data_IF_753937121610
#
_entry.id   IF_753937121610
#
_cell.length_a   1.000
_cell.length_b   1.000
_cell.length_c   1.000
_cell.angle_alpha   90.00
_cell.angle_beta   90.00
_cell.angle_gamma   90.00
#
_symmetry.space_group_name_H-M   'P 1'
#
loop_
_entity.id
_entity.type
_entity.pdbx_description
1 polymer ?
#
# COMPACT_ATOMS: atom_id res chain seq x y z
N UNK A 1 5.02 -5.69 -4.96
CA UNK A 1 6.46 -4.73 -4.32
C UNK A 1 5.95 -4.12 -5.51
N UNK A 2 6.49 -2.44 -5.16
CA UNK A 2 6.86 -1.89 -5.35
C UNK A 2 8.59 -1.62 -6.16
N UNK A 3 8.52 -1.39 -7.28
CA UNK A 3 9.69 -1.35 -8.00
C UNK A 3 10.82 0.01 -8.95
N UNK A 4 9.73 0.58 -9.01
CA UNK A 4 10.35 1.95 -9.52
C UNK A 4 9.19 2.98 -9.28
N UNK A 5 9.33 4.22 -9.08
CA UNK A 5 8.49 5.45 -9.07
C UNK A 5 9.23 6.84 -9.44
N UNK A 6 7.92 7.36 -10.04
CA UNK A 6 8.29 8.50 -11.18
C UNK A 6 7.41 9.66 -10.64
N UNK A 7 7.26 10.65 -10.29
CA UNK A 7 7.15 11.64 -9.67
C UNK A 7 7.08 13.28 -10.12
N UNK A 8 5.69 14.10 -10.53
CA UNK A 8 6.51 15.45 -11.22
C UNK A 8 4.60 16.20 -10.54
N UNK A 9 4.66 17.17 -10.04
CA UNK A 9 3.99 18.10 -10.07
C UNK A 9 3.42 17.59 -8.56
N UNK A 10 3.76 16.92 -7.47
CA UNK A 10 3.40 16.77 -6.30
C UNK A 10 4.14 17.51 -5.25
N UNK A 11 3.76 17.86 -4.61
CA UNK A 11 4.57 18.53 -3.12
C UNK A 11 5.98 19.13 -3.72
N UNK A 12 7.03 18.40 -2.98
CA UNK A 12 8.53 18.83 -3.41
C UNK A 12 9.15 18.27 -4.25
N UNK A 13 7.93 17.53 -5.09
CA UNK A 13 8.53 16.98 -6.52
C UNK A 13 8.94 17.09 -7.73
N UNK A 14 9.63 17.57 -8.33
CA UNK A 14 9.89 18.33 -9.48
C UNK A 14 10.57 16.78 -10.49
N UNK A 15 10.00 16.30 -11.72
CA UNK A 15 11.15 15.18 -12.15
C UNK A 15 11.27 13.82 -11.44
N UNK A 16 11.48 13.41 -10.38
CA UNK A 16 12.05 12.45 -9.11
C UNK A 16 11.48 11.46 -9.92
N UNK A 17 12.87 11.04 -9.89
CA UNK A 17 12.90 9.26 -10.24
C UNK A 17 13.64 8.20 -8.95
N UNK A 18 13.31 7.06 -8.94
CA UNK A 18 13.72 5.98 -7.63
C UNK A 18 13.02 4.68 -7.82
N UNK A 19 14.50 3.71 -8.24
CA UNK A 19 14.51 2.30 -8.36
C UNK A 19 14.44 2.24 -6.48
N UNK A 20 13.33 0.57 -6.62
CA UNK A 20 13.25 0.15 -5.07
C UNK A 20 13.96 -1.07 -5.59
N UNK A 21 14.52 -1.57 -4.43
CA UNK A 21 14.82 -3.27 -4.04
C UNK A 21 14.08 -3.41 -3.24
N UNK A 22 13.94 -4.95 -2.87
CA UNK A 22 13.31 -5.29 -2.00
C UNK A 22 13.77 -4.96 -0.21
N UNK A 23 14.74 -4.81 -0.16
CA UNK A 23 15.50 -3.33 1.41
C UNK A 23 15.71 -2.53 0.30
N UNK A 24 14.95 -1.20 0.69
CA UNK A 24 15.41 -0.11 0.31
C UNK A 24 15.12 0.99 1.89
N UNK A 25 16.68 1.37 2.38
CA UNK A 25 16.95 2.30 3.32
C UNK A 25 16.64 4.05 2.72
N UNK A 26 15.94 4.65 3.12
CA UNK A 26 16.26 5.82 2.58
C UNK A 26 16.40 7.20 4.25
N UNK A 27 17.42 7.45 3.97
CA UNK A 27 17.84 8.50 4.97
C UNK A 27 18.14 9.81 4.23
N UNK A 28 17.92 10.92 4.92
CA UNK A 28 18.70 12.41 4.56
C UNK A 28 18.30 13.40 5.60
N UNK A 29 18.61 14.42 5.42
CA UNK A 29 18.15 15.90 6.70
C UNK A 29 16.73 16.28 6.22
N UNK A 30 16.35 16.93 7.40
CA UNK A 30 14.74 17.21 7.59
C UNK A 30 14.67 17.69 6.11
N UNK A 31 13.15 18.31 5.79
CA UNK A 31 12.47 18.81 3.91
C UNK A 31 13.24 17.99 2.63
N UNK A 32 13.66 17.12 3.09
CA UNK A 32 14.49 16.70 1.94
C UNK A 32 13.25 15.54 0.85
N UNK A 33 12.95 15.44 1.52
CA UNK A 33 11.37 15.70 0.32
C UNK A 33 10.94 13.83 0.63
N UNK A 34 11.69 13.08 2.04
CA UNK A 34 10.94 11.75 2.35
C UNK A 34 9.87 11.51 2.90
N UNK A 35 9.18 12.75 4.02
CA UNK A 35 7.77 12.74 3.80
C UNK A 35 7.03 12.44 3.22
N UNK A 36 7.48 13.51 1.64
CA UNK A 36 6.87 13.45 0.59
C UNK A 36 6.55 12.46 -0.04
N UNK A 37 7.16 11.25 -0.05
CA UNK A 37 7.58 10.00 -1.00
C UNK A 37 6.25 8.95 -0.10
N UNK A 38 6.24 9.00 1.03
CA UNK A 38 5.11 8.01 1.50
C UNK A 38 4.39 9.03 1.40
N UNK A 39 4.09 9.98 1.68
CA UNK A 39 2.44 10.88 1.39
C UNK A 39 2.29 10.13 -0.20
N UNK A 40 3.10 10.38 -1.38
CA UNK A 40 2.93 10.00 -2.76
C UNK A 40 2.12 8.57 -2.49
N UNK A 41 2.84 7.97 -1.70
CA UNK A 41 2.30 6.47 -1.56
C UNK A 41 1.45 6.02 -0.99
N UNK A 42 1.13 6.76 -0.32
CA UNK A 42 0.00 6.62 0.61
C UNK A 42 -1.41 6.90 -0.23
N UNK A 43 -1.24 8.39 -0.58
CA UNK A 43 -2.23 8.63 -1.57
C UNK A 43 -2.49 7.80 -2.95
N UNK A 44 -1.81 7.26 -3.64
CA UNK A 44 -1.97 6.29 -5.00
C UNK A 44 -2.35 5.35 -4.10
N UNK A 45 -2.16 4.13 -3.04
CA UNK A 45 -2.81 3.41 -2.19
C UNK A 45 -4.22 3.60 -1.96
N UNK A 46 -4.48 4.91 -1.17
CA UNK A 46 -6.12 5.63 -1.00
C UNK A 46 -6.69 5.55 -2.39
N UNK A 47 -6.13 6.15 -3.27
CA UNK A 47 -6.81 6.66 -4.86
C UNK A 47 -6.99 4.99 -5.54
N UNK A 48 -6.33 3.65 -5.23
CA UNK A 48 -6.88 2.50 -5.62
C UNK A 48 -7.86 1.97 -4.96
N UNK A 49 -8.37 2.43 -3.85
CA UNK A 49 -9.34 1.99 -2.77
C UNK A 49 -10.79 2.73 -2.94
N UNK A 50 -10.36 3.82 -3.11
CA UNK A 50 -11.68 5.05 -2.77
C UNK A 50 -12.26 4.94 -3.77
N UNK A 51 -13.90 5.64 -3.75
CA UNK A 51 -14.83 6.19 -4.89
C UNK A 51 -14.99 7.15 -5.25
N UNK A 52 -14.20 8.25 -4.16
CA UNK A 52 -14.16 9.59 -4.38
C UNK A 52 -12.72 10.49 -4.33
N UNK A 53 -11.88 10.40 -5.54
CA UNK A 53 -10.97 11.17 -5.32
C UNK A 53 -10.66 12.41 -4.21
N UNK A 54 -11.29 12.87 -3.95
CA UNK A 54 -11.15 14.13 -3.08
C UNK A 54 -11.02 13.77 -1.46
N UNK A 55 -11.52 12.50 -0.86
CA UNK A 55 -11.70 11.96 -0.02
C UNK A 55 -10.06 11.10 0.76
N UNK A 56 -10.00 10.51 -1.10
CA UNK A 56 -7.95 10.41 -0.65
C UNK A 56 -7.32 11.58 -0.71
N UNK A 57 -8.05 12.71 -1.48
CA UNK A 57 -6.70 14.29 -1.23
C UNK A 57 -6.74 14.41 0.54
N UNK A 58 -8.27 14.19 0.98
CA UNK A 58 -8.29 15.29 2.63
C UNK A 58 -7.79 14.27 3.39
N UNK A 59 -7.24 12.90 2.93
CA UNK A 59 -6.51 11.64 3.82
C UNK A 59 -4.96 12.62 4.07
N UNK A 60 -4.73 13.21 3.33
CA UNK A 60 -3.01 13.29 2.92
C UNK A 60 -3.03 15.02 4.40
N UNK A 61 -1.48 14.79 4.38
CA UNK A 61 -1.27 15.88 5.44
C UNK A 61 -0.72 17.08 4.12
N UNK A 62 -1.88 18.26 4.49
CA UNK A 62 -1.65 19.44 3.78
C UNK A 62 -3.48 20.35 3.22
N UNK A 63 -3.46 21.17 3.43
CA UNK A 63 -4.19 21.56 2.12
C UNK A 63 -4.47 20.84 1.11
N UNK A 64 -5.89 21.46 0.25
CA UNK A 64 -6.03 20.65 -0.74
C UNK A 64 -4.97 20.79 -2.40
N UNK A 65 -4.27 22.21 -1.96
CA UNK A 65 -4.14 22.68 -2.91
C UNK A 65 -2.04 22.78 -2.61
N UNK A 66 -1.65 22.41 -1.17
CA UNK A 66 0.01 22.24 -1.17
C UNK A 66 0.24 20.90 -1.64
N UNK A 67 -0.75 20.02 -1.99
CA UNK A 67 -0.43 18.65 -2.51
C UNK A 67 0.11 19.27 -3.58
N UNK A 68 -0.01 19.81 -4.28
CA UNK A 68 0.54 20.50 -5.62
C UNK A 68 1.50 21.10 -5.91
N UNK A 69 2.65 20.84 -6.21
CA UNK A 69 4.21 21.55 -6.50
C UNK A 69 3.90 22.80 -6.24
N UNK A 70 4.13 23.86 -5.59
CA UNK A 70 4.50 25.25 -5.66
C UNK A 70 5.42 26.01 -5.96
N UNK A 71 5.32 26.64 -7.15
CA UNK A 71 6.57 27.71 -7.99
C UNK A 71 6.87 28.57 -7.32
N UNK A 72 5.63 29.12 -6.54
CA UNK A 72 5.50 30.75 -5.93
C UNK A 72 4.52 30.72 -5.03
N UNK A 73 4.48 31.99 -4.66
CA UNK A 73 3.55 32.71 -3.95
C UNK A 73 1.95 32.53 -5.31
N UNK A 74 1.18 31.44 -4.77
CA UNK A 74 0.16 31.25 -5.10
C UNK A 74 0.06 30.89 -6.51
N UNK A 75 1.03 30.09 -7.42
CA UNK A 75 1.95 29.32 -8.46
C UNK A 75 1.91 28.05 -7.57
N UNK A 76 0.58 27.14 -8.09
CA UNK A 76 1.08 25.42 -7.75
C UNK A 76 0.80 25.15 -9.60
N UNK A 77 1.25 23.65 -9.58
CA UNK A 77 1.17 22.96 -10.47
C UNK A 77 -0.31 22.48 -10.59
N UNK A 78 -0.27 22.92 -12.16
CA UNK A 78 -2.02 22.59 -12.55
C UNK A 78 -2.05 21.08 -12.39
N UNK A 79 -1.15 20.17 -12.78
CA UNK A 79 -1.47 18.62 -12.31
C UNK A 79 0.39 18.23 -11.94
N UNK A 80 -0.27 17.25 -11.77
CA UNK A 80 0.99 16.48 -10.95
C UNK A 80 0.91 14.88 -11.55
N UNK A 81 1.76 14.26 -11.82
CA UNK A 81 1.80 12.79 -12.70
C UNK A 81 2.55 11.68 -11.54
N UNK A 82 2.15 10.91 -11.57
CA UNK A 82 2.35 9.70 -10.92
C UNK A 82 3.11 8.38 -12.21
N UNK A 83 4.05 7.54 -12.12
CA UNK A 83 4.50 6.43 -12.78
C UNK A 83 5.05 5.29 -11.40
N UNK A 84 4.09 4.20 -11.54
CA UNK A 84 5.14 2.93 -10.71
C UNK A 84 4.79 1.70 -11.35
N UNK A 85 6.07 1.39 -11.37
CA UNK A 85 6.22 -0.43 -11.58
C UNK A 85 5.97 -1.30 -10.73
N UNK A 86 5.28 -1.84 -10.63
CA UNK A 86 4.99 -2.88 -9.61
C UNK A 86 5.63 -4.61 -10.10
N UNK A 87 5.44 -5.09 -8.76
CA UNK A 87 5.19 -6.80 -9.07
C UNK A 87 4.09 -6.89 -8.76
N UNK A 88 3.18 -8.06 -9.30
CA UNK A 88 1.58 -8.19 -8.73
C UNK A 88 1.58 -9.53 -8.43
N UNK A 89 0.76 -9.59 -7.39
CA UNK A 89 0.27 -11.18 -7.22
C UNK A 89 -0.09 -12.38 -8.53
N UNK A 90 0.70 -13.44 -8.87
CA UNK A 90 0.53 -13.97 -9.75
C UNK A 90 -0.73 -15.09 -9.78
N UNK A 91 -1.04 -15.44 -8.77
CA UNK A 91 -2.72 -15.73 -8.14
C UNK A 91 -3.53 -14.93 -7.50
N UNK A 92 -4.93 -14.52 -7.72
CA UNK A 92 -5.45 -13.48 -7.07
C UNK A 92 -6.92 -14.44 -7.03
N UNK A 93 -7.43 -13.79 -5.85
CA UNK A 93 -8.90 -13.74 -5.52
C UNK A 93 -9.83 -13.00 -5.10
N UNK A 94 -11.00 -12.88 -5.69
CA UNK A 94 -11.76 -11.87 -5.26
C UNK A 94 -12.59 -11.93 -4.02
N UNK A 95 -13.18 -11.00 -3.73
CA UNK A 95 -14.01 -10.95 -2.38
C UNK A 95 -15.17 -12.10 -2.51
N UNK A 96 -15.45 -12.54 -3.69
CA UNK A 96 -16.71 -13.50 -3.97
C UNK A 96 -15.88 -15.06 -3.86
N UNK A 97 -14.62 -15.68 -3.47
CA UNK A 97 -13.58 -16.59 -3.50
C UNK A 97 -13.74 -16.99 -4.71
N UNK A 98 -13.97 -16.11 -6.15
CA UNK A 98 -13.52 -16.68 -7.54
C UNK A 98 -11.62 -16.38 -7.99
N UNK A 99 -11.08 -17.09 -8.44
CA UNK A 99 -9.61 -17.10 -8.51
C UNK A 99 -9.03 -17.10 -9.70
N UNK A 100 -8.18 -16.24 -9.93
CA UNK A 100 -7.45 -15.77 -11.80
C UNK A 100 -6.25 -15.95 -11.51
N UNK A 101 -5.54 -16.35 -12.83
CA UNK A 101 -3.81 -16.58 -12.94
C UNK A 101 -3.94 -15.43 -13.54
N UNK A 102 -2.51 -14.40 -13.19
CA UNK A 102 -2.17 -13.18 -13.66
C UNK A 102 -1.20 -13.62 -14.50
N UNK A 103 -0.92 -13.53 -16.21
CA UNK A 103 0.19 -13.82 -16.85
C UNK A 103 1.51 -12.67 -17.27
N UNK A 104 0.65 -11.61 -16.88
CA UNK A 104 2.37 -10.62 -17.18
C UNK A 104 2.22 -9.91 -15.03
N UNK A 105 3.04 -10.77 -14.35
CA UNK A 105 3.55 -10.33 -12.58
C UNK A 105 3.97 -8.37 -13.32
N UNK A 106 4.92 -8.19 -14.13
CA UNK A 106 4.82 -6.76 -13.75
C UNK A 106 4.38 -5.78 -14.66
N UNK A 107 3.85 -5.02 -14.08
CA UNK A 107 3.09 -3.93 -14.48
C UNK A 107 3.46 -2.51 -13.94
N UNK A 108 3.05 -1.39 -15.31
CA UNK A 108 3.22 -0.15 -14.90
C UNK A 108 1.90 0.74 -14.99
N UNK A 109 1.53 1.25 -13.87
CA UNK A 109 0.85 2.01 -13.76
C UNK A 109 1.41 3.70 -13.93
N UNK A 110 0.31 4.50 -14.58
CA UNK A 110 0.49 5.74 -14.73
C UNK A 110 -0.60 6.77 -14.71
N UNK A 111 -0.56 7.36 -13.95
CA UNK A 111 -1.85 8.82 -13.64
C UNK A 111 -1.58 9.51 -13.58
N UNK A 112 -2.48 10.55 -13.67
CA UNK A 112 -2.64 11.98 -13.96
C UNK A 112 -3.49 12.50 -13.40
N UNK A 113 -3.57 13.56 -12.36
CA UNK A 113 -4.75 14.45 -11.55
C UNK A 113 -4.34 16.08 -12.16
N UNK A 114 -5.43 16.28 -12.32
CA UNK A 114 -5.33 18.24 -12.99
C UNK A 114 -6.47 18.52 -12.21
N UNK A 115 -5.78 19.76 -12.08
CA UNK A 115 -6.85 21.19 -10.96
C UNK A 115 -7.94 21.42 -12.09
N UNK A 116 -9.14 22.06 -11.71
CA UNK A 116 -9.39 22.60 -12.85
C UNK A 116 -10.67 23.61 -11.86
N UNK A 117 -11.01 24.73 -12.04
CA UNK A 117 -12.27 25.87 -11.64
C UNK A 117 -13.51 24.43 -12.16
N UNK A 118 -14.16 24.75 -10.91
CA UNK A 118 -16.01 23.96 -11.62
C UNK A 118 -16.72 25.58 -11.95
N UNK A 119 -18.35 24.54 -12.12
CA UNK A 119 -19.15 25.63 -12.61
C UNK A 119 -19.12 26.67 -11.63
N UNK A 120 -18.94 26.33 -9.92
CA UNK A 120 -19.73 27.10 -8.89
C UNK A 120 -18.03 28.26 -8.56
N UNK A 121 -17.38 28.14 -9.44
CA UNK A 121 -15.88 28.85 -9.50
C UNK A 121 -15.11 28.41 -8.09
N UNK A 122 -15.09 27.05 -7.96
CA UNK A 122 -14.49 26.53 -7.01
C UNK A 122 -13.13 25.67 -7.15
N UNK A 123 -12.37 25.82 -6.56
CA UNK A 123 -10.79 24.61 -7.04
C UNK A 123 -11.46 23.00 -7.03
N UNK A 124 -10.84 22.07 -7.54
CA UNK A 124 -11.26 21.17 -7.85
C UNK A 124 -10.53 20.13 -8.70
N UNK A 125 -10.05 18.91 -8.91
CA UNK A 125 -9.47 17.86 -8.98
C UNK A 125 -10.00 16.71 -10.60
N UNK A 126 -9.58 16.30 -10.95
CA UNK A 126 -9.48 15.32 -11.88
C UNK A 126 -9.17 14.53 -12.19
N UNK A 127 -9.03 13.19 -12.88
CA UNK A 127 -8.24 12.54 -13.43
C UNK A 127 -8.23 12.67 -14.51
N UNK A 128 -6.95 12.99 -15.31
CA UNK A 128 -6.90 13.59 -16.90
C UNK A 128 -6.46 12.26 -17.85
N UNK A 129 -5.44 11.36 -17.19
CA UNK A 129 -5.40 10.66 -17.51
C UNK A 129 -4.65 8.99 -16.74
N UNK A 130 -5.11 7.42 -16.90
CA UNK A 130 -4.94 7.12 -16.53
C UNK A 130 -4.24 5.89 -17.55
N UNK A 131 -3.30 4.98 -17.29
CA UNK A 131 -2.80 3.98 -18.08
C UNK A 131 -2.07 2.76 -17.49
N UNK A 132 -2.30 1.29 -17.66
CA UNK A 132 -1.45 0.24 -17.10
C UNK A 132 -1.47 -0.59 -18.32
N UNK A 133 -0.20 -0.62 -18.69
CA UNK A 133 0.23 -2.12 -19.24
C UNK A 133 1.51 -2.97 -18.41
N UNK A 134 1.79 -4.16 -19.35
CA UNK A 134 2.69 -4.71 -18.77
C UNK A 134 4.03 -4.48 -19.40
N UNK A 135 4.92 -4.54 -18.13
CA UNK A 135 6.59 -4.21 -18.77
C UNK A 135 7.30 -5.04 -19.86
N UNK A 136 7.84 -4.50 -20.30
CA UNK A 136 8.21 -5.80 -21.55
C UNK A 136 10.10 -5.91 -21.14
N UNK A 137 10.61 -6.85 -21.85
CA UNK A 137 11.84 -7.25 -21.44
C UNK A 137 12.51 -6.73 -21.28
N UNK A 138 12.85 -5.85 -22.32
CA UNK A 138 14.12 -4.96 -22.16
C UNK A 138 13.68 -3.57 -21.88
N UNK A 139 12.27 -3.15 -21.28
CA UNK A 139 12.41 -2.13 -20.39
C UNK A 139 12.46 -2.42 -18.72
N UNK A 140 12.28 -3.75 -18.50
CA UNK A 140 12.67 -3.82 -16.43
C UNK A 140 13.70 -4.13 -16.36
N UNK A 141 14.42 -3.15 -15.67
CA UNK A 141 15.44 -2.97 -15.08
C UNK A 141 15.48 -3.75 -13.73
N UNK A 142 14.26 -4.12 -13.53
CA UNK A 142 14.34 -4.31 -11.83
C UNK A 142 14.65 -5.98 -11.87
N UNK A 143 14.13 -6.70 -12.93
CA UNK A 143 14.48 -8.01 -12.95
C UNK A 143 15.82 -8.48 -13.32
N UNK A 144 16.64 -7.61 -13.64
CA UNK A 144 18.21 -7.65 -13.64
C UNK A 144 19.01 -7.79 -12.39
N UNK A 145 18.54 -7.02 -11.36
CA UNK A 145 19.01 -7.03 -10.08
C UNK A 145 18.65 -8.41 -9.83
N UNK A 146 17.54 -9.49 -10.02
CA UNK A 146 17.30 -10.58 -9.28
C UNK A 146 18.12 -11.92 -10.09
N UNK A 147 18.70 -12.51 -9.23
CA UNK A 147 19.31 -13.40 -9.41
C UNK A 147 18.59 -14.80 -10.80
N UNK A 148 19.70 -14.71 -11.74
CA UNK A 148 19.03 -15.59 -12.74
C UNK A 148 17.91 -16.76 -12.42
N UNK A 149 18.45 -17.93 -11.98
CA UNK A 149 17.53 -18.94 -11.14
C UNK A 149 16.63 -18.55 -10.98
N UNK A 150 16.66 -17.48 -10.14
CA UNK A 150 14.83 -16.71 -9.50
C UNK A 150 13.78 -16.13 -10.18
N UNK A 151 14.72 -15.70 -11.31
CA UNK A 151 13.54 -14.45 -12.35
C UNK A 151 12.58 -14.81 -12.77
N UNK A 152 12.48 -16.03 -13.39
CA UNK A 152 11.47 -17.23 -13.54
C UNK A 152 10.14 -17.38 -12.75
N UNK A 153 10.47 -17.03 -10.79
CA UNK A 153 9.43 -17.06 -9.96
C UNK A 153 8.21 -15.37 -10.05
N UNK A 154 9.54 -14.59 -10.27
CA UNK A 154 9.12 -12.79 -10.05
C UNK A 154 8.54 -12.58 -11.30
N UNK A 155 8.96 -13.38 -12.44
CA UNK A 155 8.50 -12.87 -14.05
C UNK A 155 8.33 -14.02 -14.92
N UNK A 156 7.44 -14.67 -14.56
CA UNK A 156 6.70 -16.24 -15.50
C UNK A 156 6.97 -15.48 -17.27
N UNK A 157 7.03 -16.57 -18.00
CA UNK A 157 7.84 -16.41 -19.14
C UNK A 157 5.97 -16.69 -19.52
N UNK A 158 5.69 -15.64 -20.16
CA UNK A 158 4.27 -15.43 -21.44
C UNK A 158 4.49 -15.49 -22.59
N UNK A 159 3.80 -16.90 -23.33
CA UNK A 159 3.51 -16.99 -24.87
C UNK A 159 2.74 -15.78 -25.52
N UNK A 160 3.19 -15.40 -25.98
CA UNK A 160 2.80 -14.36 -26.70
C UNK A 160 2.83 -12.93 -26.36
N UNK A 161 3.24 -11.91 -26.55
CA UNK A 161 3.03 -10.46 -26.23
C UNK A 161 2.17 -10.04 -26.33
N UNK A 162 1.31 -9.37 -25.40
CA UNK A 162 0.19 -8.41 -25.38
C UNK A 162 0.80 -7.27 -25.92
N UNK A 163 0.17 -6.92 -26.73
CA UNK A 163 0.33 -5.38 -27.48
C UNK A 163 -0.38 -4.28 -26.95
N UNK A 164 -1.60 -4.76 -26.65
CA UNK A 164 -2.70 -3.49 -25.94
C UNK A 164 -2.14 -3.24 -24.60
N UNK A 165 -2.28 -1.99 -24.19
CA UNK A 165 -2.60 -1.98 -22.29
C UNK A 165 -3.83 -2.32 -22.13
N UNK A 166 -3.62 -2.60 -20.98
CA UNK A 166 -4.81 -3.07 -20.09
C UNK A 166 -5.68 -1.96 -19.73
N UNK A 167 -5.42 -0.96 -19.33
CA UNK A 167 -5.90 0.74 -19.23
C UNK A 167 -5.14 1.58 -19.75
N UNK A 168 -5.80 2.60 -20.83
CA UNK A 168 -5.52 3.85 -21.65
C UNK A 168 -6.37 4.87 -21.71
N UNK A 169 -5.84 6.28 -21.69
CA UNK A 169 -7.07 7.50 -22.03
C UNK A 169 -6.68 7.19 -23.43
N UNK A 170 -7.83 7.50 -23.92
CA UNK A 170 -8.03 8.03 -25.62
C UNK A 170 -8.92 9.38 -25.62
N UNK A 171 -8.92 10.32 -26.77
CA UNK A 171 -10.14 10.81 -26.76
C UNK A 171 -11.07 10.23 -27.76
N UNK A 172 -11.98 10.56 -27.34
CA UNK A 172 -13.59 9.46 -28.31
C UNK A 172 -14.23 10.65 -28.30
N UNK A 173 -14.78 11.08 -29.43
CA UNK A 173 -15.70 12.41 -29.48
C UNK A 173 -15.46 13.70 -28.74
N UNK A 174 -13.96 14.09 -29.04
CA UNK A 174 -14.20 14.94 -28.27
C UNK A 174 -14.07 14.62 -26.43
N UNK A 175 -14.42 14.18 -25.97
CA UNK A 175 -14.19 13.63 -24.61
C UNK A 175 -13.07 12.46 -24.33
N UNK A 176 -12.13 12.88 -23.24
CA UNK A 176 -11.08 12.10 -22.70
C UNK A 176 -12.09 10.79 -21.82
N UNK A 177 -11.56 10.03 -22.50
CA UNK A 177 -12.29 8.35 -22.09
C UNK A 177 -11.12 7.19 -22.03
N UNK A 178 -11.23 6.83 -20.73
CA UNK A 178 -10.53 5.95 -20.51
C UNK A 178 -11.08 4.44 -20.92
N UNK A 179 -10.20 3.61 -21.95
CA UNK A 179 -10.95 2.43 -22.04
C UNK A 179 -10.11 1.01 -21.57
N UNK A 180 -10.70 0.01 -21.12
CA UNK A 180 -10.16 -0.81 -20.62
C UNK A 180 -10.85 -2.21 -20.97
N UNK A 181 -9.82 -2.65 -22.10
CA UNK A 181 -10.38 -3.71 -22.54
C UNK A 181 -10.04 -5.25 -22.02
N UNK A 182 -10.58 -5.90 -22.25
CA UNK A 182 -10.52 -7.42 -21.45
C UNK A 182 -9.54 -8.24 -22.02
N UNK A 183 -9.04 -9.42 -21.15
CA UNK A 183 -7.57 -9.86 -20.67
C UNK A 183 -7.92 -11.46 -22.12
N UNK A 184 -6.91 -11.21 -22.91
CA UNK A 184 -6.70 -12.48 -23.99
C UNK A 184 -7.70 -12.55 -24.63
N UNK A 185 -9.38 -12.25 -24.39
CA UNK A 185 -9.78 -12.50 -26.04
C UNK A 185 -10.26 -11.08 -26.44
N UNK A 186 -10.82 -11.73 -27.87
CA UNK A 186 -11.66 -9.84 -28.19
C UNK A 186 -12.84 -9.98 -27.63
N UNK A 187 -12.85 -9.46 -26.78
CA UNK A 187 -14.41 -9.25 -25.96
C UNK A 187 -14.72 -7.61 -25.54
N UNK A 188 -15.80 -7.47 -24.60
CA UNK A 188 -15.97 -6.13 -24.20
C UNK A 188 -15.16 -4.81 -24.02
N UNK A 189 -14.84 -4.23 -24.35
CA UNK A 189 -14.15 -2.77 -24.00
C UNK A 189 -15.05 -2.07 -22.96
N UNK A 190 -14.66 -1.79 -21.58
CA UNK A 190 -15.41 -1.02 -21.05
C UNK A 190 -14.77 0.73 -21.54
N UNK A 191 -15.29 1.58 -21.48
CA UNK A 191 -15.60 2.65 -21.52
C UNK A 191 -15.74 3.91 -20.50
N UNK A 192 -14.97 4.69 -19.69
CA UNK A 192 -15.38 5.74 -19.00
C UNK A 192 -14.81 7.20 -19.22
N UNK A 193 -15.89 8.25 -20.19
CA UNK A 193 -15.56 9.17 -19.68
C UNK A 193 -14.59 10.06 -18.23
N UNK A 194 -13.91 10.78 -18.54
CA UNK A 194 -13.29 11.01 -17.36
C UNK A 194 -13.50 12.20 -16.87
N UNK A 195 -14.41 12.99 -17.93
CA UNK A 195 -14.53 14.42 -17.31
C UNK A 195 -14.98 14.55 -16.49
N UNK A 196 -14.56 15.54 -15.33
CA UNK A 196 -15.21 15.50 -13.81
C UNK A 196 -15.48 13.94 -13.10
N UNK A 197 -14.36 13.19 -13.79
CA UNK A 197 -14.31 11.87 -13.09
C UNK A 197 -14.33 11.81 -11.20
N UNK A 198 -15.13 11.03 -10.57
CA UNK A 198 -15.09 11.26 -8.69
C UNK A 198 -14.10 10.22 -8.46
N UNK A 199 -13.45 9.65 -9.14
CA UNK A 199 -12.88 8.56 -8.48
C UNK A 199 -11.41 7.79 -10.01
N UNK A 200 -10.75 7.27 -9.60
CA UNK A 200 -9.90 6.43 -10.83
C UNK A 200 -10.55 5.44 -11.40
N UNK A 201 -10.26 4.85 -12.73
CA UNK A 201 -10.78 3.84 -13.71
C UNK A 201 -10.07 2.14 -12.92
N UNK A 202 -9.07 2.31 -12.07
CA UNK A 202 -8.25 1.22 -11.55
C UNK A 202 -9.50 1.39 -10.31
N UNK A 203 -9.87 1.84 -9.54
CA UNK A 203 -10.65 1.50 -8.32
C UNK A 203 -12.16 1.24 -8.75
N UNK A 204 -12.39 1.20 -10.05
CA UNK A 204 -13.50 0.48 -10.20
C UNK A 204 -13.81 -0.71 -10.60
N UNK A 205 -12.89 -1.54 -10.41
CA UNK A 205 -12.81 -3.22 -10.64
C UNK A 205 -12.54 -4.00 -9.55
N UNK A 206 -13.35 -4.59 -8.57
CA UNK A 206 -13.49 -5.46 -7.70
C UNK A 206 -13.24 -6.92 -7.68
N UNK A 207 -13.75 -7.50 -8.93
CA UNK A 207 -13.84 -8.58 -9.58
C UNK A 207 -12.68 -8.86 -10.67
N UNK A 208 -12.35 -10.46 -10.72
CA UNK A 208 -10.93 -10.84 -11.13
C UNK A 208 -11.88 -10.99 -13.14
N UNK A 209 -12.88 -10.08 -13.17
CA UNK A 209 -13.11 -10.13 -14.93
C UNK A 209 -11.83 -9.61 -15.55
N UNK A 210 -11.48 -8.60 -14.78
CA UNK A 210 -10.17 -7.74 -15.46
C UNK A 210 -8.70 -8.04 -14.66
N UNK A 211 -8.15 -9.47 -14.71
CA UNK A 211 -7.74 -9.47 -13.68
C UNK A 211 -6.15 -8.75 -13.52
N UNK A 212 -5.29 -8.40 -14.72
CA UNK A 212 -4.53 -7.47 -14.19
C UNK A 212 -5.17 -6.28 -14.11
N UNK A 213 -5.64 -5.40 -13.84
CA UNK A 213 -6.50 -4.61 -13.79
C UNK A 213 -6.79 -4.43 -11.69
N UNK A 214 -7.46 -5.85 -11.73
CA UNK A 214 -7.88 -5.93 -10.05
C UNK A 214 -6.33 -5.96 -9.51
N UNK A 215 -5.37 -6.94 -9.87
CA UNK A 215 -4.10 -7.29 -9.20
C UNK A 215 -3.16 -6.05 -9.24
N UNK A 216 -3.22 -5.38 -10.13
CA UNK A 216 -2.60 -3.82 -10.03
C UNK A 216 -3.63 -3.08 -9.01
N UNK A 217 -4.48 -3.12 -8.93
CA UNK A 217 -5.08 -2.31 -7.56
C UNK A 217 -4.91 -2.85 -6.36
N UNK A 218 -5.37 -4.08 -6.23
CA UNK A 218 -5.13 -4.93 -5.10
C UNK A 218 -3.20 -4.72 -4.11
N UNK A 219 -2.83 -4.74 -5.43
CA UNK A 219 -1.13 -4.83 -5.11
C UNK A 219 -0.82 -3.50 -4.70
N UNK A 220 -1.59 -2.19 -4.94
CA UNK A 220 -1.81 -0.69 -4.52
C UNK A 220 -2.40 -0.87 -3.23
N UNK A 221 -3.72 -1.28 -2.87
CA UNK A 221 -3.71 -1.82 -1.77
C UNK A 221 -3.05 -2.27 -0.81
N UNK A 222 -2.22 -3.40 -1.40
CA UNK A 222 -1.42 -4.18 -0.17
C UNK A 222 -0.59 -3.28 0.43
N UNK A 223 -0.21 -1.95 -0.08
CA UNK A 223 1.11 -1.10 0.44
C UNK A 223 1.00 -0.73 2.10
N UNK A 224 1.68 -1.28 3.22
CA UNK A 224 1.59 -1.00 4.43
C UNK A 224 2.38 0.17 4.66
N UNK A 225 2.22 1.29 5.77
CA UNK A 225 2.62 2.31 6.20
C UNK A 225 2.79 2.05 7.16
N UNK A 226 3.76 1.64 8.21
CA UNK A 226 3.85 1.42 9.78
C UNK A 226 4.82 2.68 10.19
N UNK A 227 4.26 3.23 10.88
CA UNK A 227 4.32 4.23 11.87
C UNK A 227 4.18 4.30 13.26
N UNK A 228 4.80 3.07 13.92
CA UNK A 228 4.71 2.48 15.22
C UNK A 228 4.94 3.60 16.35
N UNK A 229 3.48 4.13 17.02
CA UNK A 229 4.02 5.10 17.71
C UNK A 229 3.67 4.55 19.32
N UNK A 230 4.63 4.48 19.92
CA UNK A 230 4.81 3.46 21.48
C UNK A 230 3.50 4.29 22.27
N UNK A 231 2.83 4.79 22.42
CA UNK A 231 1.59 5.42 22.81
C UNK A 231 0.84 4.48 22.66
N UNK A 232 0.00 4.29 21.51
CA UNK A 232 -0.19 2.93 21.17
C UNK A 232 -0.04 1.46 21.13
N UNK A 233 1.48 1.32 21.24
CA UNK A 233 1.87 0.13 21.11
C UNK A 233 1.81 -0.33 22.89
N UNK A 234 1.88 0.05 23.58
CA UNK A 234 1.55 0.47 25.22
C UNK A 234 0.02 -0.37 25.81
N UNK A 235 -0.92 0.45 24.78
CA UNK A 235 -2.41 0.17 25.12
C UNK A 235 -2.60 -1.52 24.99
N UNK A 236 -3.18 -1.48 26.70
CA UNK A 236 -4.62 -2.90 26.17
C UNK A 236 -5.45 -2.73 24.68
N UNK A 237 -5.56 -3.88 24.53
CA UNK A 237 -6.85 -4.02 23.43
C UNK A 237 -8.31 -3.89 24.37
N UNK A 238 -9.29 -2.81 24.21
CA UNK A 238 -10.51 -3.21 24.91
C UNK A 238 -11.13 -4.07 23.96
N UNK A 239 -11.57 -5.09 24.58
CA UNK A 239 -12.69 -5.92 23.47
C UNK A 239 -14.09 -5.32 22.80
N UNK A 240 -14.42 -4.32 23.45
CA UNK A 240 -15.57 -3.20 22.72
C UNK A 240 -15.11 -2.88 21.47
N UNK A 241 -13.84 -2.76 21.21
CA UNK A 241 -13.64 -2.44 19.72
C UNK A 241 -13.90 -3.05 18.66
N UNK A 242 -14.31 -4.24 18.60
CA UNK A 242 -14.40 -5.01 17.68
C UNK A 242 -12.76 -5.70 16.42
N UNK A 243 -12.60 -4.92 16.73
CA UNK A 243 -10.98 -4.96 16.23
C UNK A 243 -9.72 -5.61 16.49
N UNK A 244 -9.44 -6.82 15.40
CA UNK A 244 -7.91 -7.58 16.16
C UNK A 244 -6.99 -7.50 15.25
N UNK A 245 -7.06 -6.00 14.34
CA UNK A 245 -5.74 -5.96 13.12
C UNK A 245 -5.11 -5.05 13.39
N UNK A 246 -3.80 -5.19 13.46
CA UNK A 246 -2.63 -4.23 14.14
C UNK A 246 -2.71 -2.96 12.88
N UNK A 247 -2.90 -1.86 13.09
CA UNK A 247 -3.10 -0.52 12.20
C UNK A 247 -1.54 -0.10 11.94
N UNK A 248 -1.78 0.94 11.48
CA UNK A 248 -0.32 1.43 10.92
C UNK A 248 0.51 2.37 12.31
N UNK A 249 -0.69 2.78 13.19
CA UNK A 249 0.21 3.45 14.08
C UNK A 249 0.74 1.97 15.54
N UNK A 250 0.36 0.45 15.13
CA UNK A 250 -0.04 -0.24 15.95
C UNK A 250 -0.87 -0.64 17.34
N UNK A 251 -1.82 -0.05 17.17
CA UNK A 251 -3.21 -0.44 18.16
C UNK A 251 -3.74 -1.63 17.46
N UNK A 252 -4.35 -2.13 18.79
CA UNK A 252 -4.39 -3.35 18.69
C UNK A 252 -4.00 -4.68 18.56
N UNK A 253 -2.59 -4.76 18.99
CA UNK A 253 -1.52 -5.09 19.01
C UNK A 253 -1.76 -6.02 19.84
N UNK A 254 -2.35 -5.92 21.62
CA UNK A 254 -2.96 -7.08 22.41
C UNK A 254 -4.18 -8.25 21.43
N UNK A 255 -4.92 -7.24 20.85
CA UNK A 255 -6.04 -8.33 20.18
C UNK A 255 -5.53 -9.16 18.85
N UNK A 256 -4.64 -8.71 17.91
CA UNK A 256 -3.92 -9.29 17.41
C UNK A 256 -3.09 -10.62 18.08
N UNK A 257 -2.15 -9.97 19.15
CA UNK A 257 -2.00 -11.06 19.28
C UNK A 257 -2.32 -12.31 19.84
N UNK A 258 -3.74 -12.11 20.45
CA UNK A 258 -4.31 -13.05 21.25
C UNK A 258 -4.86 -13.98 19.66
N UNK A 259 -5.35 -12.97 18.85
CA UNK A 259 -5.75 -13.39 17.97
C UNK A 259 -4.84 -15.29 16.99
N UNK A 260 -3.75 -14.59 16.77
CA UNK A 260 -2.74 -15.56 16.74
C UNK A 260 -2.35 -16.49 17.32
N UNK A 261 -2.03 -15.99 18.81
CA UNK A 261 -2.08 -17.06 19.46
C UNK A 261 -3.12 -18.37 20.15
N UNK A 262 -4.51 -18.09 19.32
CA UNK A 262 -5.29 -19.10 19.46
C UNK A 262 -5.64 -19.41 18.15
N UNK A 263 -5.14 -19.02 17.01
CA UNK A 263 -4.84 -20.04 15.66
C UNK A 263 -3.63 -20.82 15.68
N UNK A 264 -2.53 -20.89 16.50
CA UNK A 264 -1.46 -21.87 16.76
C UNK A 264 -0.49 -21.71 18.42
N UNK A 265 -0.82 -22.47 18.78
CA UNK A 265 -0.53 -22.25 19.61
C UNK A 265 1.62 -22.52 19.92
N UNK A 266 1.75 -22.44 18.57
CA UNK A 266 3.41 -22.33 18.83
C UNK A 266 3.89 -21.11 18.61
N UNK A 267 2.87 -20.05 17.88
CA UNK A 267 3.65 -18.59 17.70
C UNK A 267 3.62 -17.74 18.59
N UNK A 268 3.24 -18.07 19.80
CA UNK A 268 3.65 -17.12 21.08
C UNK A 268 5.13 -17.80 21.38
N UNK A 269 5.58 -18.60 21.21
CA UNK A 269 6.80 -19.45 21.37
C UNK A 269 7.74 -18.85 20.25
N UNK A 270 7.11 -18.91 18.94
CA UNK A 270 8.33 -18.67 17.87
C UNK A 270 8.08 -16.60 18.15
N UNK A 271 7.35 -15.93 18.76
CA UNK A 271 7.31 -14.42 18.98
C UNK A 271 8.27 -14.49 19.85
N UNK A 272 8.33 -15.16 21.03
CA UNK A 272 9.40 -15.25 22.53
C UNK A 272 10.79 -15.35 22.04
N UNK A 273 11.29 -16.43 20.94
CA UNK A 273 12.66 -16.75 20.60
C UNK A 273 13.15 -15.46 19.82
N UNK A 274 12.09 -15.02 18.86
CA UNK A 274 12.65 -13.54 17.96
C UNK A 274 12.74 -12.41 18.85
N UNK A 275 11.58 -11.90 19.71
CA UNK A 275 12.02 -11.15 20.77
C UNK A 275 13.33 -11.18 21.67
N UNK A 276 13.76 -12.78 21.74
CA UNK A 276 14.67 -12.84 22.99
C UNK A 276 16.17 -12.64 22.30
N UNK A 277 16.39 -13.15 20.98
CA UNK A 277 17.28 -12.97 19.88
C UNK A 277 17.35 -11.33 19.60
N UNK A 278 16.68 -10.14 19.92
CA UNK A 278 16.89 -8.54 19.88
C UNK A 278 16.89 -8.60 21.46
N UNK A 279 16.20 -9.18 22.29
CA UNK A 279 16.28 -8.07 23.56
C UNK A 279 16.53 -9.91 24.53
N UNK A 280 17.77 -9.95 24.98
CA UNK A 280 18.39 -11.47 25.75
C UNK A 280 17.54 -11.67 26.71
N UNK A 281 17.33 -10.37 27.60
CA UNK A 281 16.92 -10.34 29.04
C UNK A 281 15.23 -10.75 28.82
N UNK A 282 14.61 -10.40 27.54
CA UNK A 282 13.49 -11.34 27.63
C UNK A 282 12.99 -12.42 27.45
N UNK A 283 12.30 -13.14 27.98
CA UNK A 283 12.57 -15.04 27.26
C UNK A 283 11.06 -15.87 26.88
N UNK A 284 9.76 -14.71 27.31
CA UNK A 284 8.71 -15.31 27.05
C UNK A 284 7.60 -13.63 26.77
N UNK A 285 7.03 -14.14 26.00
CA UNK A 285 5.80 -13.41 25.61
C UNK A 285 4.42 -13.94 25.75
N UNK A 286 3.02 -13.01 26.30
CA UNK A 286 2.18 -13.55 26.79
C UNK A 286 0.93 -12.83 26.53
N UNK A 287 -0.21 -12.89 26.09
CA UNK A 287 -1.66 -12.55 26.02
C UNK A 287 -2.16 -12.96 27.29
N UNK A 288 -2.88 -11.56 27.93
CA UNK A 288 -3.97 -12.08 29.31
C UNK A 288 -5.19 -11.68 28.43
N UNK A 289 -6.05 -12.17 28.65
CA UNK A 289 -7.42 -12.01 28.63
C UNK A 289 -7.76 -11.24 30.01
N UNK A 290 -8.13 -9.94 29.78
CA UNK A 290 -8.50 -9.58 31.25
C UNK A 290 -10.01 -9.54 31.53
N UNK A 291 -10.70 -10.25 31.59
CA UNK A 291 -12.12 -10.72 31.58
C UNK A 291 -12.70 -8.87 32.30
N UNK A 292 -12.31 -8.75 33.65
CA UNK A 292 -12.86 -8.31 34.82
C UNK A 292 -12.48 -6.61 34.01
N UNK A 293 -11.77 -6.26 33.35
CA UNK A 293 -11.93 -4.66 32.55
C UNK A 293 -12.23 -5.34 31.24
N UNK A 294 -12.48 -6.18 30.30
CA UNK A 294 -12.94 -6.67 28.79
C UNK A 294 -11.95 -5.51 28.18
N UNK A 295 -10.36 -6.63 28.53
CA UNK A 295 -9.10 -5.84 27.49
C UNK A 295 -8.20 -7.26 27.28
N UNK A 296 -7.63 -7.46 26.61
CA UNK A 296 -6.49 -8.03 26.13
C UNK A 296 -5.05 -7.18 26.60
N UNK A 297 -4.24 -7.82 26.98
CA UNK A 297 -2.83 -6.92 27.87
C UNK A 297 -1.87 -7.61 27.59
N UNK A 298 -0.76 -7.50 26.67
CA UNK A 298 0.40 -8.01 26.50
C UNK A 298 1.26 -7.93 27.55
N UNK A 299 2.05 -8.94 28.31
CA UNK A 299 2.92 -8.93 28.95
C UNK A 299 4.44 -9.78 28.76
N UNK A 300 5.62 -9.79 29.38
CA UNK A 300 6.80 -10.22 28.73
C UNK A 300 7.35 -10.74 30.48
N UNK A 301 7.78 -11.57 30.10
CA UNK A 301 8.86 -12.08 31.41
C UNK A 301 10.37 -12.22 31.20
N UNK A 302 10.93 -11.91 32.05
CA UNK A 302 12.51 -11.86 32.09
C UNK A 302 13.38 -13.16 32.18
N UNK A 303 14.63 -13.28 32.28
CA UNK A 303 15.41 -14.38 32.58
C UNK A 303 14.85 -14.63 34.43
N UNK A 304 15.00 -13.95 35.30
CA UNK A 304 14.68 -13.75 36.27
C UNK A 304 13.20 -14.09 36.62
N UNK A 305 12.34 -14.67 36.03
CA UNK A 305 10.69 -14.43 36.40
C UNK A 305 10.30 -13.68 36.44
N UNK A 306 10.15 -12.51 36.24
CA UNK A 306 10.16 -11.12 36.59
C UNK A 306 8.87 -11.05 35.53
N UNK A 307 7.41 -10.22 35.57
CA UNK A 307 6.47 -9.96 34.66
C UNK A 307 6.24 -8.89 34.35
N UNK A 308 6.70 -8.08 33.19
CA UNK A 308 6.56 -6.71 32.63
C UNK A 308 4.92 -6.59 32.06
N UNK A 309 4.47 -5.63 31.82
CA UNK A 309 3.22 -5.06 30.98
C UNK A 309 3.99 -4.57 29.66
N UNK A 310 2.86 -4.85 28.86
CA UNK A 310 3.63 -3.86 28.03
C UNK A 310 3.64 -1.94 28.05
N UNK A 311 3.15 -1.60 28.98
CA UNK A 311 2.76 -0.53 29.50
C UNK A 311 3.84 0.49 30.06
N UNK A 312 4.73 -0.60 30.55
CA UNK A 312 6.35 0.00 31.44
C UNK A 312 7.42 -0.31 30.83
N UNK A 313 7.26 -0.85 29.15
CA UNK A 313 8.38 -1.25 28.45
C UNK A 313 9.00 -0.18 27.71
N UNK A 314 10.25 -0.52 27.86
CA UNK A 314 10.80 0.42 26.30
C UNK A 314 10.21 0.79 25.22
N UNK A 315 10.52 1.90 24.67
CA UNK A 315 9.77 2.04 23.26
C UNK A 315 10.49 1.19 22.28
N UNK A 316 11.70 1.09 22.23
CA UNK A 316 12.16 0.01 21.38
C UNK A 316 12.23 -1.29 21.57
N UNK A 317 12.03 -1.60 22.88
CA UNK A 317 11.07 -2.97 22.82
C UNK A 317 9.93 -2.98 22.60
N UNK A 318 8.80 -1.98 22.53
CA UNK A 318 7.58 -2.13 21.83
C UNK A 318 7.66 -2.51 20.64
N UNK A 319 8.56 -1.78 20.07
CA UNK A 319 8.75 -1.61 18.24
C UNK A 319 9.39 -3.08 17.35
N UNK A 320 10.12 -3.39 18.82
CA UNK A 320 10.75 -5.07 18.06
C UNK A 320 9.55 -6.01 18.59
N UNK A 321 9.03 -5.64 19.41
CA UNK A 321 7.77 -6.53 20.05
C UNK A 321 6.52 -6.77 18.45
N UNK A 322 6.44 -5.62 18.52
CA UNK A 322 5.33 -5.06 17.53
C UNK A 322 5.88 -5.65 16.12
N UNK A 323 6.56 -5.34 15.72
CA UNK A 323 7.24 -6.16 14.55
C UNK A 323 8.14 -7.93 14.21
N UNK A 324 7.84 -8.57 15.65
CA UNK A 324 7.45 -9.68 15.90
C UNK A 324 6.50 -10.53 15.71
N UNK A 325 5.37 -9.45 15.99
CA UNK A 325 4.36 -10.37 16.29
C UNK A 325 3.26 -10.08 14.45
N UNK A 326 3.92 -9.08 13.95
CA UNK A 326 3.62 -8.96 12.70
C UNK A 326 4.33 -9.81 11.65
N UNK A 327 5.37 -10.34 11.71
CA UNK A 327 5.96 -11.36 11.16
C UNK A 327 5.34 -13.20 11.22
N UNK A 328 4.29 -12.92 12.14
CA UNK A 328 3.47 -14.04 12.01
C UNK A 328 2.14 -14.30 12.56
N UNK A 329 1.82 -12.23 11.64
CA UNK A 329 0.66 -12.22 11.41
C UNK A 329 0.23 -13.12 9.94
N UNK A 330 -0.10 -13.87 9.85
CA UNK A 330 -0.95 -14.33 8.35
C UNK A 330 -2.07 -13.69 7.74
N UNK A 331 -2.95 -12.72 8.58
CA UNK A 331 -3.62 -11.96 7.89
C UNK A 331 -3.38 -10.26 7.70
N UNK A 332 -1.82 -10.04 8.12
CA UNK A 332 -1.51 -8.50 8.24
C UNK A 332 -1.38 -7.81 6.73
#
# INVERSE_FOLDING_TARGET
MITYMKINGFKSFHNFEMEFTPLTIIAGTNASGKSNLFDALMLLSSLADTDNIKKAFKEQRGEFLELFSQYGENNYAHEMDFCVEMLVNKNISDAWGNKSVVKNTRLRYELRIRRFTNEAGMEDIEVSYEHLHNLKRKEDKWIKIIPVQYRELWRPKVPGGRGIPYIYTKEENHVPTVIVPQDGTTGNKRRFPIKNASRTVLSSFDTIDFPHVFAAKEEMKSWKFLQLNPEDLRKPTNKSNGEDFITQSGKNLAAALNRIALRNEYSLGEISRKLQSFVPNFIRVKVIDDKENKQFIIKIIDKDNKEYSSRVLSEGTLRILALCILEQDEQF
#
